data_IF_436457566530
#
_entry.id   IF_436457566530
#
_cell.length_a   1.000
_cell.length_b   1.000
_cell.length_c   1.000
_cell.angle_alpha   90.00
_cell.angle_beta   90.00
_cell.angle_gamma   90.00
#
_symmetry.space_group_name_H-M   'P 1'
#
loop_
_entity.id
_entity.type
_entity.pdbx_description
1 polymer ?
#
# COMPACT_ATOMS: atom_id res chain seq x y z
N UNK A 1 -8.98 -11.47 16.16
CA UNK A 1 -8.27 -11.16 14.84
C UNK A 1 -7.93 -12.32 14.01
N UNK A 2 -7.53 -13.30 14.36
CA UNK A 2 -7.22 -14.40 13.44
C UNK A 2 -8.67 -14.79 12.68
N UNK A 3 -9.47 -15.57 13.39
CA UNK A 3 -10.97 -15.85 12.93
C UNK A 3 -11.27 -14.39 11.71
N UNK A 4 -11.03 -13.57 12.41
CA UNK A 4 -11.83 -12.33 11.26
C UNK A 4 -11.21 -11.95 9.89
N UNK A 5 -9.69 -12.59 10.15
CA UNK A 5 -8.32 -12.54 9.02
C UNK A 5 -8.60 -13.39 8.11
N UNK A 6 -9.14 -14.92 8.36
CA UNK A 6 -9.68 -16.21 8.03
C UNK A 6 -11.40 -15.40 7.34
N UNK A 7 -11.95 -15.02 7.93
CA UNK A 7 -13.48 -15.10 7.20
C UNK A 7 -12.87 -13.69 5.88
N UNK A 8 -12.53 -12.78 5.85
CA UNK A 8 -11.67 -11.73 4.98
C UNK A 8 -11.21 -12.27 3.94
N UNK A 9 -10.38 -13.26 4.43
CA UNK A 9 -9.64 -13.79 3.22
C UNK A 9 -10.43 -15.27 2.59
N UNK A 10 -11.76 -15.17 3.31
CA UNK A 10 -12.55 -16.14 2.69
C UNK A 10 -13.77 -15.62 1.46
N UNK A 11 -13.86 -14.78 2.29
CA UNK A 11 -14.60 -13.75 1.08
C UNK A 11 -14.53 -13.54 -0.32
N UNK A 12 -12.94 -12.86 0.24
CA UNK A 12 -12.36 -12.46 -1.13
C UNK A 12 -12.39 -14.06 -2.01
N UNK A 13 -11.93 -14.63 -1.64
CA UNK A 13 -11.45 -16.20 -2.82
C UNK A 13 -12.68 -16.43 -3.28
N UNK A 14 -13.64 -16.32 -2.20
CA UNK A 14 -15.49 -16.43 -3.05
C UNK A 14 -15.92 -15.63 -3.83
N UNK A 15 -15.08 -14.66 -4.16
CA UNK A 15 -15.17 -13.46 -5.21
C UNK A 15 -14.42 -13.78 -5.84
N UNK A 16 -12.86 -14.25 -6.28
CA UNK A 16 -11.89 -14.29 -6.22
C UNK A 16 -12.30 -14.23 -8.17
N UNK A 17 -13.01 -14.90 -8.79
CA UNK A 17 -13.12 -15.03 -10.57
C UNK A 17 -13.79 -13.85 -11.15
N UNK A 18 -14.42 -12.68 -10.22
CA UNK A 18 -14.49 -11.35 -10.36
C UNK A 18 -14.04 -10.91 -10.70
N UNK A 19 -13.04 -10.51 -9.42
CA UNK A 19 -11.33 -9.75 -9.76
C UNK A 19 -10.53 -10.10 -10.60
N UNK A 20 -10.83 -11.30 -11.16
CA UNK A 20 -9.87 -11.95 -12.27
C UNK A 20 -10.16 -11.20 -13.87
N UNK A 21 -11.71 -11.16 -13.45
CA UNK A 21 -12.37 -10.64 -14.47
C UNK A 21 -11.82 -9.41 -14.45
N UNK A 22 -12.30 -8.17 -13.59
CA UNK A 22 -12.39 -7.11 -13.26
C UNK A 22 -10.48 -6.65 -13.87
N UNK A 23 -9.36 -7.27 -12.95
CA UNK A 23 -8.05 -7.01 -14.03
C UNK A 23 -8.18 -7.50 -15.51
N UNK A 24 -8.76 -8.33 -16.30
CA UNK A 24 -8.46 -8.81 -17.18
C UNK A 24 -9.30 -6.99 -18.29
N UNK A 25 -10.11 -6.94 -17.72
CA UNK A 25 -10.96 -5.41 -18.67
C UNK A 25 -10.03 -4.13 -18.25
N UNK A 26 -9.78 -4.16 -17.19
CA UNK A 26 -8.99 -3.20 -16.97
C UNK A 26 -7.42 -2.94 -17.76
N UNK A 27 -7.04 -4.53 -17.88
CA UNK A 27 -5.60 -4.26 -18.71
C UNK A 27 -5.91 -4.21 -20.02
N UNK A 28 -7.57 -4.44 -20.49
CA UNK A 28 -7.74 -4.66 -22.24
C UNK A 28 -7.89 -2.89 -22.56
N UNK A 29 -8.53 -2.09 -21.60
CA UNK A 29 -8.86 -0.88 -22.11
C UNK A 29 -7.62 0.23 -21.73
N UNK A 30 -6.98 -0.37 -20.37
CA UNK A 30 -5.72 0.60 -20.24
C UNK A 30 -4.77 0.30 -21.76
N UNK A 31 -4.47 -0.24 -22.53
CA UNK A 31 -3.91 -1.36 -23.67
C UNK A 31 -4.38 -0.75 -24.46
N UNK A 32 -5.64 -0.25 -24.52
CA UNK A 32 -6.26 -0.05 -25.72
C UNK A 32 -6.80 -0.71 -27.07
N UNK A 33 -7.10 -1.72 -26.33
CA UNK A 33 -7.15 -3.48 -26.84
C UNK A 33 -8.59 -3.59 -26.39
N UNK A 34 -9.73 -2.56 -26.29
CA UNK A 34 -11.32 -2.36 -26.36
C UNK A 34 -11.80 -1.68 -26.49
N UNK A 35 -12.07 -1.07 -27.24
CA UNK A 35 -13.55 0.45 -27.44
C UNK A 35 -15.02 -0.23 -26.13
N UNK A 36 -14.84 -1.18 -25.59
CA UNK A 36 -16.17 -1.64 -24.32
C UNK A 36 -15.88 -0.03 -23.65
N UNK A 37 -17.38 -0.35 -22.98
CA UNK A 37 -17.11 0.68 -21.50
C UNK A 37 -16.40 0.33 -20.88
N UNK A 38 -16.26 1.61 -20.26
CA UNK A 38 -14.99 2.19 -19.39
C UNK A 38 -15.05 1.24 -18.29
N UNK A 39 -14.29 0.51 -17.54
CA UNK A 39 -14.21 -0.25 -16.29
C UNK A 39 -14.62 0.87 -15.40
N UNK A 40 -15.82 0.17 -14.43
CA UNK A 40 -16.49 1.00 -13.54
C UNK A 40 -15.45 0.75 -11.94
N UNK A 41 -14.83 1.68 -11.34
CA UNK A 41 -13.62 1.53 -10.40
C UNK A 41 -14.74 2.11 -9.23
N UNK A 42 -15.30 1.51 -8.41
CA UNK A 42 -16.08 1.67 -7.36
C UNK A 42 -15.95 1.28 -5.75
N UNK A 43 -16.33 2.16 -4.85
CA UNK A 43 -15.83 1.27 -3.67
C UNK A 43 -17.56 1.60 -2.90
N UNK A 44 -17.67 0.35 -1.74
CA UNK A 44 -18.96 0.60 -0.90
C UNK A 44 -18.57 1.32 0.50
N UNK A 45 -19.36 2.00 0.77
CA UNK A 45 -19.58 2.19 1.59
C UNK A 45 -19.23 1.83 3.07
N UNK A 46 -19.84 0.69 3.45
CA UNK A 46 -19.51 -0.27 4.12
C UNK A 46 -18.88 -1.61 3.55
N UNK A 47 -18.20 -2.72 3.99
CA UNK A 47 -17.98 -3.49 4.41
C UNK A 47 -18.87 -4.87 3.66
N UNK A 48 -18.98 -5.82 3.50
CA UNK A 48 -19.82 -6.73 3.74
C UNK A 48 -19.91 -7.28 5.23
N UNK A 49 -21.21 -7.66 5.39
CA UNK A 49 -21.36 -8.66 6.84
C UNK A 49 -20.89 -9.87 6.37
N UNK A 50 -19.51 -9.50 7.60
CA UNK A 50 -18.77 -11.10 8.08
C UNK A 50 -19.08 -11.50 9.39
N UNK A 51 -20.22 -11.03 9.97
CA UNK A 51 -20.74 -10.79 11.64
C UNK A 51 -19.56 -10.74 12.61
N UNK A 52 -18.83 -9.44 11.78
CA UNK A 52 -18.14 -8.70 12.83
C UNK A 52 -17.78 -7.00 12.34
N UNK A 53 -17.56 -5.84 13.07
CA UNK A 53 -17.00 -5.16 13.10
C UNK A 53 -15.98 -5.55 13.51
N UNK A 54 -15.22 -4.56 12.16
CA UNK A 54 -13.61 -4.42 11.86
C UNK A 54 -12.89 -3.84 12.98
N UNK A 55 -12.17 -3.90 13.33
CA UNK A 55 -10.92 -3.16 14.64
C UNK A 55 -10.12 -2.04 13.72
N UNK A 56 -10.01 -0.69 13.96
CA UNK A 56 -9.15 0.35 13.61
C UNK A 56 -7.99 0.50 14.66
N UNK A 57 -6.48 -0.18 13.80
CA UNK A 57 -5.71 -0.16 14.47
C UNK A 57 -4.76 1.59 14.37
N UNK A 58 -4.00 1.53 15.21
CA UNK A 58 -3.84 2.87 15.13
C UNK A 58 -2.59 2.69 14.20
N UNK A 59 -1.74 4.23 13.50
CA UNK A 59 -1.09 4.11 12.41
C UNK A 59 0.35 4.23 13.15
N UNK A 60 1.15 3.96 13.33
CA UNK A 60 2.45 4.11 14.25
C UNK A 60 2.44 2.15 14.53
N UNK A 61 1.34 1.47 15.40
CA UNK A 61 1.77 0.25 15.49
C UNK A 61 1.38 -0.51 14.41
N UNK A 62 0.32 -0.38 13.05
CA UNK A 62 0.69 -1.20 12.00
C UNK A 62 2.07 -1.21 11.43
N UNK A 63 2.81 -0.12 11.87
CA UNK A 63 3.88 0.03 10.71
C UNK A 63 5.05 -1.19 11.42
N UNK A 64 5.07 -1.68 12.37
CA UNK A 64 5.49 -3.28 13.13
C UNK A 64 5.19 -4.29 13.11
N UNK A 65 3.70 -4.38 13.30
CA UNK A 65 2.90 -5.68 12.94
C UNK A 65 2.77 -5.96 11.63
N UNK A 66 3.20 -6.64 11.23
CA UNK A 66 2.23 -7.41 9.27
C UNK A 66 1.24 -8.03 9.89
N UNK A 67 1.02 -8.34 10.68
CA UNK A 67 -0.63 -8.91 10.97
C UNK A 67 -1.70 -7.99 11.14
N UNK A 68 -1.53 -6.97 11.66
CA UNK A 68 -2.01 -5.55 12.11
C UNK A 68 -2.19 -4.42 10.51
N UNK A 69 -1.07 -4.72 9.93
CA UNK A 69 -1.13 -3.85 8.74
C UNK A 69 -1.79 -5.17 7.62
N UNK A 70 -1.93 -6.46 7.26
CA UNK A 70 -2.54 -7.14 6.26
C UNK A 70 -4.10 -7.13 7.28
N UNK A 71 -4.67 -7.00 8.22
CA UNK A 71 -5.58 -6.67 8.83
C UNK A 71 -6.26 -5.47 8.51
N UNK A 72 -5.90 -4.23 8.47
CA UNK A 72 -6.44 -3.06 8.10
C UNK A 72 -6.13 -2.65 6.61
N UNK A 73 -5.31 -3.34 6.14
CA UNK A 73 -5.33 -4.08 4.42
C UNK A 73 -6.54 -4.53 3.69
N UNK A 74 -7.40 -5.65 4.62
CA UNK A 74 -8.00 -6.17 4.39
C UNK A 74 -9.39 -5.73 4.38
N UNK A 75 -9.32 -5.19 5.62
CA UNK A 75 -10.81 -4.05 5.52
C UNK A 75 -11.01 -3.22 4.50
N UNK A 76 -9.89 -2.13 3.90
CA UNK A 76 -9.84 -1.69 3.02
C UNK A 76 -10.43 -2.26 1.60
N UNK A 77 -9.84 -3.59 1.37
CA UNK A 77 -9.95 -4.46 0.00
C UNK A 77 -11.23 -4.68 -0.06
N UNK A 78 -11.89 -5.09 1.27
CA UNK A 78 -13.23 -5.69 1.30
C UNK A 78 -14.62 -4.53 0.84
N UNK A 79 -13.93 -3.26 0.84
CA UNK A 79 -15.19 -2.33 0.53
C UNK A 79 -14.81 -1.87 -1.79
N UNK A 80 -13.83 -2.80 -2.10
CA UNK A 80 -14.00 -2.85 -3.64
C UNK A 80 -15.38 -3.18 -4.19
N UNK A 81 -15.49 -3.09 -4.98
CA UNK A 81 -16.66 -3.59 -6.03
C UNK A 81 -16.57 -3.08 -7.72
N UNK A 82 -17.76 -3.23 -8.14
CA UNK A 82 -17.51 -3.13 -9.90
C UNK A 82 -16.79 -3.98 -10.35
N UNK A 83 -15.93 -2.99 -11.32
CA UNK A 83 -14.51 -3.52 -11.56
C UNK A 83 -13.36 -3.18 -11.07
N UNK A 84 -13.45 -2.60 -9.83
CA UNK A 84 -12.48 -2.11 -8.89
C UNK A 84 -11.65 -3.90 -8.09
N UNK A 85 -10.23 -4.08 -8.39
CA UNK A 85 -9.24 -5.40 -7.91
C UNK A 85 -9.14 -5.03 -6.78
N UNK A 86 -9.79 -5.44 -5.98
CA UNK A 86 -9.03 -5.26 -4.31
C UNK A 86 -7.52 -5.55 -4.37
N UNK A 87 -6.81 -5.10 -3.63
CA UNK A 87 -5.58 -4.13 -3.71
C UNK A 87 -4.95 -4.09 -2.13
N UNK A 88 -3.74 -4.39 -1.38
CA UNK A 88 -3.29 -3.99 -0.40
C UNK A 88 -1.89 -4.01 -0.67
N UNK A 89 -1.30 -2.99 0.24
CA UNK A 89 0.35 -2.42 0.53
C UNK A 89 0.68 -2.85 1.79
N UNK A 90 1.98 -2.81 1.64
CA UNK A 90 3.25 -2.11 2.79
C UNK A 90 3.04 -1.38 2.89
N UNK A 91 1.76 -0.24 3.57
CA UNK A 91 1.70 0.92 3.65
C UNK A 91 2.23 1.28 5.07
N UNK A 92 3.76 1.71 4.40
CA UNK A 92 4.78 2.29 5.04
C UNK A 92 5.21 4.30 4.81
N UNK A 93 4.55 4.64 4.21
CA UNK A 93 3.94 6.28 3.80
C UNK A 93 4.76 6.50 2.91
N UNK A 94 5.05 8.09 2.85
CA UNK A 94 5.39 8.76 1.66
C UNK A 94 7.37 8.94 1.62
N UNK A 95 7.30 8.53 3.00
CA UNK A 95 9.06 8.65 3.59
C UNK A 95 9.91 7.23 3.28
N UNK A 96 9.06 6.32 2.52
CA UNK A 96 10.04 5.52 2.22
C UNK A 96 11.08 5.22 1.35
N UNK A 97 10.84 6.30 0.76
CA UNK A 97 11.81 6.63 -0.74
C UNK A 97 12.77 7.33 -0.42
N UNK A 98 12.75 8.90 0.54
CA UNK A 98 13.62 9.40 0.95
C UNK A 98 14.23 9.12 2.36
N UNK A 99 14.30 8.11 2.79
CA UNK A 99 14.40 7.23 3.52
C UNK A 99 15.54 7.09 2.99
N UNK A 100 15.43 6.02 1.92
CA UNK A 100 16.62 5.20 1.72
C UNK A 100 17.70 6.33 1.12
N UNK A 101 17.60 7.59 1.15
CA UNK A 101 18.43 8.80 0.76
C UNK A 101 19.14 9.56 2.53
N UNK A 102 18.46 8.93 3.05
CA UNK A 102 19.27 9.10 4.69
C UNK A 102 18.61 10.11 5.33
N UNK A 103 16.86 10.40 4.59
CA UNK A 103 15.98 11.06 5.34
C UNK A 103 15.07 10.49 6.25
N UNK A 104 14.98 11.26 7.50
CA UNK A 104 13.83 10.13 8.70
C UNK A 104 12.74 10.45 9.04
N UNK A 105 12.06 9.20 8.90
CA UNK A 105 10.51 8.98 9.13
C UNK A 105 10.13 9.39 10.63
N UNK A 106 9.19 9.82 10.64
CA UNK A 106 8.64 9.77 12.20
C UNK A 106 7.33 9.01 11.98
N UNK A 107 7.00 8.51 12.77
CA UNK A 107 5.64 7.53 13.15
C UNK A 107 4.52 7.99 14.09
N UNK A 108 3.21 8.12 13.92
CA UNK A 108 2.49 8.98 14.59
C UNK A 108 0.89 8.23 15.19
N UNK A 109 0.44 7.85 16.13
CA UNK A 109 -0.57 7.28 16.61
C UNK A 109 -1.61 7.54 15.44
N UNK A 110 -2.02 8.93 15.20
CA UNK A 110 -3.17 9.64 14.50
C UNK A 110 -3.40 9.73 12.84
N UNK A 111 -2.16 9.89 12.32
CA UNK A 111 -1.92 9.84 11.37
C UNK A 111 -0.33 9.21 10.29
N UNK A 112 -0.76 9.22 9.35
CA UNK A 112 0.73 8.74 8.52
C UNK A 112 1.78 8.90 8.77
N UNK A 113 2.57 8.30 8.59
CA UNK A 113 4.20 8.52 8.60
C UNK A 113 4.63 9.79 7.70
N UNK A 114 5.66 10.97 8.53
CA UNK A 114 5.91 11.60 7.99
C UNK A 114 7.58 11.96 8.24
N UNK A 115 8.01 12.83 6.92
CA UNK A 115 9.51 12.97 7.34
C UNK A 115 9.07 14.17 8.01
N UNK A 116 10.27 14.57 8.63
CA UNK A 116 10.67 15.77 9.99
C UNK A 116 11.63 16.77 9.38
N UNK A 117 12.97 15.79 9.03
CA UNK A 117 14.38 16.40 8.61
C UNK A 117 14.30 16.16 7.10
N UNK A 118 15.29 17.44 6.67
CA UNK A 118 15.29 17.36 5.03
C UNK A 118 16.46 17.24 4.90
N UNK A 119 17.44 17.46 3.75
CA UNK A 119 18.70 17.08 3.64
C UNK A 119 19.27 18.81 3.24
N UNK A 120 20.61 18.68 3.37
CA UNK A 120 21.02 20.71 3.47
C UNK A 120 21.32 20.40 2.32
N UNK A 121 21.17 21.45 1.02
CA UNK A 121 21.90 21.92 -0.10
C UNK A 121 23.22 21.34 -0.56
N UNK A 122 24.24 21.17 0.77
CA UNK A 122 25.44 20.93 0.78
C UNK A 122 25.48 19.10 0.81
N UNK A 123 24.95 19.00 1.57
CA UNK A 123 24.50 16.86 1.58
C UNK A 123 24.27 16.31 0.27
N UNK A 124 22.96 17.29 -0.43
CA UNK A 124 22.32 16.48 -1.59
C UNK A 124 23.72 17.09 -2.84
N UNK A 125 23.93 18.22 -2.75
CA UNK A 125 25.15 18.10 -3.67
C UNK A 125 26.58 17.06 -3.55
N UNK A 126 26.65 16.62 -2.41
CA UNK A 126 28.09 16.26 -2.26
C UNK A 126 27.12 14.23 -2.61
N UNK A 127 25.93 14.07 -3.23
CA UNK A 127 25.29 12.65 -3.04
C UNK A 127 26.22 12.75 -4.95
N UNK A 128 26.13 10.96 -4.88
CA UNK A 128 27.07 10.47 -6.46
C UNK A 128 25.16 9.88 -6.40
N UNK A 129 25.13 9.46 -7.60
CA UNK A 129 24.12 8.90 -8.36
C UNK A 129 23.59 7.06 -7.85
N UNK A 130 24.22 6.82 -7.13
CA UNK A 130 24.53 5.25 -6.76
C UNK A 130 24.47 5.56 -5.11
N UNK A 131 24.02 6.81 -4.33
CA UNK A 131 24.78 7.14 -2.80
C UNK A 131 22.78 6.78 -2.37
N UNK A 132 22.02 5.22 -2.26
CA UNK A 132 21.12 4.76 -2.26
C UNK A 132 21.35 3.59 -1.38
N UNK A 133 21.18 3.69 0.29
CA UNK A 133 20.89 3.21 1.08
C UNK A 133 19.37 1.95 1.13
N UNK A 134 19.45 0.33 1.48
CA UNK A 134 18.26 0.10 1.67
C UNK A 134 17.93 -0.02 3.15
N UNK A 135 17.89 1.15 3.85
CA UNK A 135 17.46 0.52 5.48
C UNK A 135 16.71 -0.10 5.85
N UNK A 136 16.62 -0.15 7.43
CA UNK A 136 15.90 -1.48 7.57
C UNK A 136 14.40 -1.05 7.75
N UNK A 137 13.86 -0.24 7.11
CA UNK A 137 12.18 0.32 7.01
C UNK A 137 11.85 -0.28 5.43
N UNK A 138 12.95 -0.16 4.44
CA UNK A 138 12.81 0.12 3.41
C UNK A 138 12.63 -2.28 3.02
N UNK A 139 13.77 -2.80 3.90
CA UNK A 139 13.82 -4.43 3.93
C UNK A 139 12.69 -4.74 4.72
N UNK A 140 11.26 -4.50 5.69
CA UNK A 140 11.12 -4.26 6.20
C UNK A 140 9.46 -4.47 5.32
N UNK A 141 9.79 -3.22 4.49
CA UNK A 141 8.31 -2.88 3.79
C UNK A 141 8.50 -3.92 2.69
N UNK A 142 9.60 -5.15 1.95
CA UNK A 142 9.74 -6.08 1.52
C UNK A 142 8.93 -7.03 2.11
N UNK A 143 9.97 -7.12 3.21
CA UNK A 143 9.22 -8.58 4.16
C UNK A 143 7.87 -8.46 4.27
N UNK A 144 7.10 -7.34 4.55
CA UNK A 144 5.58 -7.35 4.75
C UNK A 144 4.83 -7.40 3.38
N UNK A 145 5.51 -6.67 2.07
CA UNK A 145 4.89 -7.83 1.39
C UNK A 145 4.85 -9.04 1.27
N UNK A 146 5.97 -9.25 1.30
CA UNK A 146 5.87 -11.18 0.88
C UNK A 146 4.71 -11.90 2.11
N UNK A 147 4.72 -11.50 3.53
CA UNK A 147 4.28 -11.93 4.38
C UNK A 147 2.75 -11.64 3.69
N UNK A 148 1.88 -10.59 3.36
CA UNK A 148 0.54 -10.08 2.59
C UNK A 148 0.28 -10.74 1.14
N UNK A 149 1.51 -11.02 0.47
CA UNK A 149 1.12 -12.35 -0.48
C UNK A 149 1.06 -13.28 -0.05
N UNK A 150 1.61 -13.91 0.63
CA UNK A 150 1.70 -15.69 1.11
C UNK A 150 0.49 -15.50 1.60
N UNK A 151 -0.49 -14.79 2.39
CA UNK A 151 -1.51 -14.68 2.93
C UNK A 151 -2.74 -14.61 1.89
N UNK A 152 -2.59 -13.73 0.86
CA UNK A 152 -3.46 -13.66 -0.92
C UNK A 152 -3.87 -14.52 -1.25
N UNK A 153 -2.38 -15.34 -1.81
CA UNK A 153 -2.56 -16.53 -2.35
C UNK A 153 -3.91 -17.03 -2.95
N UNK A 154 -4.60 -16.65 -3.93
CA UNK A 154 -6.00 -17.37 -4.49
C UNK A 154 -7.04 -16.28 -4.23
N UNK A 155 -7.35 -15.22 -3.78
CA UNK A 155 -8.06 -14.97 -3.23
C UNK A 155 -8.19 -13.80 -4.61
N UNK A 156 -7.34 -13.32 -5.72
CA UNK A 156 -7.71 -12.56 -6.25
C UNK A 156 -7.18 -11.13 -5.89
N UNK A 157 -7.30 -10.63 -4.80
CA UNK A 157 -6.72 -9.39 -4.05
C UNK A 157 -5.20 -9.06 -4.14
N UNK A 158 -4.92 -7.99 -4.68
CA UNK A 158 -3.39 -8.03 -5.15
C UNK A 158 -2.42 -7.52 -4.17
N UNK A 159 -1.25 -7.58 -3.98
CA UNK A 159 -0.08 -6.72 -3.38
C UNK A 159 0.87 -5.78 -4.66
N UNK A 160 0.32 -4.74 -4.17
CA UNK A 160 0.95 -3.61 -5.41
C UNK A 160 1.91 -2.83 -4.24
N UNK A 161 2.73 -2.52 -5.08
CA UNK A 161 4.33 -1.71 -4.54
C UNK A 161 3.97 -1.07 -3.24
N UNK A 162 5.16 -0.69 -2.36
CA UNK A 162 5.02 0.25 -1.34
C UNK A 162 4.70 1.31 -1.82
N UNK A 163 4.53 2.75 -0.69
CA UNK A 163 4.10 4.04 -1.56
C UNK A 163 5.13 4.19 -2.50
N UNK A 164 5.41 4.66 -3.64
CA UNK A 164 6.24 4.67 -4.91
C UNK A 164 5.67 6.19 -4.39
N UNK A 165 6.70 6.91 -4.39
CA UNK A 165 6.61 8.71 -4.60
C UNK A 165 7.06 8.70 -5.87
N UNK A 166 6.73 10.01 -6.84
CA UNK A 166 7.38 10.19 -8.01
C UNK A 166 8.83 11.02 -7.60
N UNK A 167 9.69 11.09 -8.59
CA UNK A 167 11.20 11.87 -8.76
C UNK A 167 10.85 13.17 -7.96
N UNK A 168 9.54 13.93 -8.21
CA UNK A 168 9.72 15.28 -8.15
C UNK A 168 9.12 15.42 -6.85
N UNK A 169 8.33 14.66 -6.17
CA UNK A 169 7.86 14.43 -4.88
C UNK A 169 8.88 13.67 -3.76
N UNK A 170 9.46 12.83 -4.21
CA UNK A 170 10.65 12.25 -3.60
C UNK A 170 11.68 13.23 -3.41
N UNK A 171 12.08 14.33 -4.66
CA UNK A 171 12.75 15.98 -4.29
C UNK A 171 12.76 16.46 -3.48
N UNK A 172 11.09 16.76 -3.55
CA UNK A 172 10.96 18.02 -2.61
C UNK A 172 10.39 17.42 -0.82
N UNK A 173 10.53 15.81 -0.70
CA UNK A 173 10.62 15.20 0.59
C UNK A 173 12.18 15.37 1.01
N UNK A 174 12.93 15.50 -0.11
CA UNK A 174 14.61 15.39 0.51
C UNK A 174 15.12 16.52 0.49
N UNK A 175 14.56 17.43 -0.05
CA UNK A 175 15.48 18.93 0.01
C UNK A 175 14.03 20.07 0.81
N UNK A 176 12.86 19.54 0.69
CA UNK A 176 11.94 19.98 1.88
C UNK A 176 11.71 21.82 1.10
N UNK A 177 10.94 22.70 2.06
CA UNK A 177 10.59 24.23 1.48
C UNK A 177 11.90 24.76 1.27
N UNK A 178 13.31 24.24 1.26
CA UNK A 178 14.26 25.25 1.61
C UNK A 178 14.66 26.50 -0.08
N UNK A 179 13.73 26.98 -0.14
CA UNK A 179 13.80 27.70 -1.41
C UNK A 179 14.53 28.72 -1.42
#
# INVERSE_FOLDING_TARGET
MEKQIKLMIQYLKDNSDQYRTAVKNQVQFWEEKSTDVPPLLLHRKDPPDLGFSPKSFDYAEIQFDDRKMLYAGLTSALLSTGDSVPSIRANKGCGIYPNMLGVKSTYFPDKMPWVQEHLTKAQITAMEPDHIEFGDQFKKGLETMSYLADHLKGTGCLVYPLDLQGAVDTAHLVYGDAY
#
